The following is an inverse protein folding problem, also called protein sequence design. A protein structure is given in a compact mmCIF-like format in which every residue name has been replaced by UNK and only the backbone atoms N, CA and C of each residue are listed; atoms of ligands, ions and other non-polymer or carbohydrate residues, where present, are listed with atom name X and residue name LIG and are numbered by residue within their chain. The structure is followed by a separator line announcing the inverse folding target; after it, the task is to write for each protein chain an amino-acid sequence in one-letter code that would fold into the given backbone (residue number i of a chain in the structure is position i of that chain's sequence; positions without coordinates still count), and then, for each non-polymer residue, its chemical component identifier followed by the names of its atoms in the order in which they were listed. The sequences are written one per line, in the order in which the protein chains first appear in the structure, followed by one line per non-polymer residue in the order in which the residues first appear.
data_IF_543151257036
#
_entry.id   IF_543151257036
#
_cell.length_a   1.000
_cell.length_b   1.000
_cell.length_c   1.000
_cell.angle_alpha   90.00
_cell.angle_beta   90.00
_cell.angle_gamma   90.00
#
_symmetry.space_group_name_H-M   'P 1'
#
loop_
_entity.id
_entity.type
_entity.pdbx_description
1 polymer ?
#
# COMPACT_ATOMS: atom_id res chain seq x y z
N UNK A 1 -14.14 -8.50 -18.42
CA UNK A 1 -13.87 -8.91 -17.15
C UNK A 1 -13.95 -8.10 -16.49
N UNK A 2 -15.34 -7.78 -14.89
CA UNK A 2 -15.54 -6.50 -14.13
C UNK A 2 -14.88 -6.63 -13.30
N UNK A 3 -14.54 -5.81 -12.34
CA UNK A 3 -13.89 -5.52 -10.88
C UNK A 3 -14.67 -4.18 -10.11
N UNK A 4 -14.34 -4.19 -9.14
CA UNK A 4 -15.17 -3.69 -8.13
C UNK A 4 -13.61 -3.12 -7.33
N UNK A 5 -13.21 -2.12 -7.24
CA UNK A 5 -12.25 -1.56 -5.96
C UNK A 5 -13.17 -1.09 -4.89
N UNK A 6 -12.87 -1.43 -3.38
CA UNK A 6 -13.38 -1.42 -2.22
C UNK A 6 -12.22 -0.79 -1.37
N UNK A 7 -12.32 0.50 -0.84
CA UNK A 7 -11.19 1.02 -0.19
C UNK A 7 -10.00 1.44 -0.71
N UNK A 8 -10.79 2.04 -2.44
CA UNK A 8 -9.72 2.33 -2.94
C UNK A 8 -8.50 3.68 -3.31
N UNK A 9 -8.78 4.36 -2.00
CA UNK A 9 -7.85 5.38 -1.78
C UNK A 9 -7.49 6.10 -2.93
N UNK A 10 -5.99 6.25 -3.31
CA UNK A 10 -5.86 7.23 -4.37
C UNK A 10 -5.32 6.33 -6.01
N UNK A 11 -6.10 4.76 -5.39
CA UNK A 11 -6.31 4.29 -6.57
C UNK A 11 -4.89 3.29 -6.97
N UNK A 12 -4.42 2.97 -6.23
CA UNK A 12 -3.41 2.00 -6.61
C UNK A 12 -3.64 0.54 -6.97
N UNK A 13 -4.78 -0.09 -6.20
CA UNK A 13 -5.39 -0.97 -7.09
C UNK A 13 -6.12 -0.97 -8.17
N UNK A 14 -7.17 0.57 -8.83
CA UNK A 14 -7.69 0.17 -9.43
C UNK A 14 -7.04 0.65 -10.76
N UNK A 15 -5.36 1.17 -10.65
CA UNK A 15 -3.87 0.93 -11.77
C UNK A 15 -3.98 -0.31 -12.24
N UNK A 16 -3.55 -1.09 -11.29
CA UNK A 16 -3.41 -2.27 -11.59
C UNK A 16 -4.58 -3.39 -12.01
N UNK A 17 -5.74 -3.23 -11.66
CA UNK A 17 -6.85 -3.48 -12.32
C UNK A 17 -6.70 -2.99 -14.16
N UNK A 18 -6.45 -1.82 -14.33
CA UNK A 18 -6.73 -0.98 -16.02
C UNK A 18 -5.11 -1.76 -16.46
N UNK A 19 -4.51 -2.20 -15.70
CA UNK A 19 -3.68 -2.14 -16.64
C UNK A 19 -3.22 -4.20 -16.56
N UNK A 20 -4.41 -4.57 -16.08
CA UNK A 20 -4.64 -5.83 -16.07
C UNK A 20 -5.46 -6.22 -17.00
N UNK A 21 -6.38 -5.32 -17.56
CA UNK A 21 -7.30 -4.83 -18.55
C UNK A 21 -8.81 -5.78 -18.00
N UNK A 22 -9.31 -5.15 -16.72
CA UNK A 22 -10.41 -5.16 -16.36
C UNK A 22 -11.30 -4.11 -16.68
N UNK A 23 -12.40 -4.08 -16.55
CA UNK A 23 -13.04 -2.83 -16.73
C UNK A 23 -13.64 -2.58 -15.03
N UNK A 24 -13.23 -1.24 -14.76
CA UNK A 24 -13.85 -1.03 -13.07
C UNK A 24 -15.04 -0.41 -13.01
N UNK A 25 -15.63 -1.32 -12.75
CA UNK A 25 -17.13 -0.64 -12.42
C UNK A 25 -17.60 0.16 -11.29
N UNK A 26 -17.25 0.29 -10.51
CA UNK A 26 -16.94 1.21 -9.16
C UNK A 26 -15.91 0.85 -8.55
N UNK A 27 -15.52 2.31 -7.71
CA UNK A 27 -14.69 2.29 -6.73
C UNK A 27 -15.35 2.88 -5.56
N UNK A 28 -15.12 2.87 -3.92
CA UNK A 28 -15.42 2.96 -2.88
C UNK A 28 -14.31 4.26 -2.19
N UNK A 29 -14.40 5.06 -1.52
CA UNK A 29 -13.48 5.42 -0.53
C UNK A 29 -14.36 6.78 0.09
N UNK A 30 -13.97 6.88 1.28
CA UNK A 30 -14.42 8.06 2.44
C UNK A 30 -13.86 8.79 2.49
N UNK A 31 -12.23 9.03 1.91
CA UNK A 31 -12.00 10.11 2.57
C UNK A 31 -11.72 11.37 0.74
N UNK A 32 -12.37 12.16 1.26
CA UNK A 32 -12.42 13.25 -0.01
C UNK A 32 -11.11 13.62 -0.59
N UNK A 33 -10.37 13.79 0.21
CA UNK A 33 -8.79 14.12 -0.82
C UNK A 33 -8.77 13.06 -1.84
N UNK A 34 -8.41 11.84 -0.92
CA UNK A 34 -8.23 10.43 -1.97
C UNK A 34 -9.32 10.35 -2.82
N UNK A 35 -10.33 10.12 -2.50
CA UNK A 35 -12.00 10.38 -3.99
C UNK A 35 -11.39 11.53 -5.07
N UNK A 36 -11.25 12.60 -4.65
CA UNK A 36 -10.53 13.79 -5.60
C UNK A 36 -9.58 12.91 -6.61
N UNK A 37 -8.21 12.79 -5.68
CA UNK A 37 -7.25 11.75 -6.30
C UNK A 37 -7.65 10.65 -7.47
N UNK A 38 -8.30 9.62 -6.78
CA UNK A 38 -8.92 8.70 -7.77
C UNK A 38 -9.60 9.15 -8.84
N UNK A 39 -10.50 9.95 -8.90
CA UNK A 39 -11.26 11.21 -9.89
C UNK A 39 -10.50 11.50 -11.09
N UNK A 40 -9.71 12.34 -10.61
CA UNK A 40 -8.90 12.67 -11.75
C UNK A 40 -7.73 11.59 -12.15
N UNK A 41 -7.63 10.80 -11.69
CA UNK A 41 -6.96 9.60 -12.38
C UNK A 41 -7.40 8.45 -13.18
N UNK A 42 -9.11 8.52 -12.78
CA UNK A 42 -10.08 7.49 -13.62
C UNK A 42 -11.51 8.17 -13.42
N UNK A 43 -11.74 9.03 -14.24
CA UNK A 43 -12.81 9.96 -14.50
C UNK A 43 -13.76 9.02 -15.00
N UNK A 44 -13.64 8.05 -15.79
CA UNK A 44 -15.04 7.39 -16.28
C UNK A 44 -15.27 6.29 -15.16
N UNK A 45 -14.65 6.06 -14.00
CA UNK A 45 -14.98 5.12 -13.16
C UNK A 45 -15.98 5.53 -12.00
N UNK A 46 -17.40 5.12 -12.12
CA UNK A 46 -18.01 5.88 -10.68
C UNK A 46 -17.41 5.00 -9.25
N UNK A 47 -17.60 6.84 -8.50
CA UNK A 47 -17.40 6.60 -7.26
C UNK A 47 -17.74 6.53 -5.45
N UNK A 48 -17.81 5.84 -5.15
CA UNK A 48 -19.03 5.86 -3.99
C UNK A 48 -18.33 6.46 -2.96
N UNK A 49 -18.08 8.06 -2.43
CA UNK A 49 -18.03 8.20 -1.77
C UNK A 49 -18.46 8.39 -0.03
N UNK A 50 -18.23 7.53 0.39
CA UNK A 50 -19.50 7.16 1.55
C UNK A 50 -18.74 5.83 2.42
N UNK A 51 -18.83 6.12 3.72
CA UNK A 51 -18.39 5.33 4.53
C UNK A 51 -19.20 3.62 4.23
N UNK A 52 -17.82 2.88 3.88
CA UNK A 52 -18.66 1.21 3.63
C UNK A 52 -19.80 0.97 4.42
N UNK A 53 -19.57 0.92 5.35
CA UNK A 53 -20.98 0.86 6.63
C UNK A 53 -22.29 1.30 6.04
N UNK A 54 -22.39 2.55 5.33
CA UNK A 54 -23.39 2.72 5.14
C UNK A 54 -23.58 2.62 3.47
N UNK A 55 -22.88 2.05 2.70
CA UNK A 55 -22.94 1.49 1.45
C UNK A 55 -23.73 0.05 1.22
N UNK A 56 -24.74 0.12 0.22
CA UNK A 56 -26.07 -0.92 0.54
C UNK A 56 -24.90 -1.98 -1.28
N UNK A 57 -26.02 -3.07 -1.13
CA UNK A 57 -25.79 -3.83 -2.60
C UNK A 57 -26.67 -3.07 -3.43
N UNK A 58 -28.08 -2.58 -2.75
CA UNK A 58 -29.13 -1.91 -3.83
C UNK A 58 -28.22 -0.85 -4.36
N UNK A 59 -27.58 0.02 -3.70
CA UNK A 59 -26.92 1.17 -4.17
C UNK A 59 -26.11 0.65 -5.11
N UNK A 60 -25.08 -0.07 -4.74
CA UNK A 60 -24.34 -0.77 -6.23
C UNK A 60 -24.77 -1.21 -7.40
N UNK A 61 -26.08 -1.46 -7.08
CA UNK A 61 -26.78 -2.54 -8.49
C UNK A 61 -27.58 -1.00 -9.18
N UNK A 62 -27.69 -0.18 -8.82
CA UNK A 62 -28.54 0.68 -8.94
C UNK A 62 -27.14 1.71 -9.67
N UNK A 63 -26.10 1.58 -9.39
CA UNK A 63 -24.52 2.48 -10.16
C UNK A 63 -24.19 1.52 -10.97
N UNK A 64 -24.16 0.41 -11.44
CA UNK A 64 -23.31 -1.08 -11.95
C UNK A 64 -24.60 -1.57 -13.01
N UNK A 65 -25.71 -1.59 -12.69
CA UNK A 65 -26.62 -2.25 -13.24
C UNK A 65 -26.91 -3.73 -12.97
N UNK A 66 -27.42 -4.93 -14.03
CA UNK A 66 -27.16 -6.06 -14.03
C UNK A 66 -26.06 -6.49 -14.47
N UNK A 67 -24.99 -6.19 -14.71
CA UNK A 67 -23.56 -6.43 -14.84
C UNK A 67 -22.94 -7.62 -13.55
N UNK A 68 -22.81 -8.57 -14.43
CA UNK A 68 -21.84 -9.90 -13.20
C UNK A 68 -20.33 -9.14 -12.84
N UNK A 69 -20.31 -9.28 -11.57
CA UNK A 69 -18.80 -8.74 -10.95
C UNK A 69 -18.29 -9.95 -11.01
N UNK A 70 -16.90 -9.70 -11.45
CA UNK A 70 -16.35 -10.70 -12.22
C UNK A 70 -14.96 -11.27 -10.51
N UNK A 71 -14.84 -10.12 -10.15
CA UNK A 71 -13.75 -9.77 -9.16
C UNK A 71 -14.24 -8.46 -8.50
N UNK A 72 -14.36 -8.89 -7.09
CA UNK A 72 -13.84 -7.38 -6.19
C UNK A 72 -12.63 -7.78 -5.14
N UNK A 73 -11.91 -6.31 -5.58
CA UNK A 73 -10.36 -5.96 -4.76
C UNK A 73 -10.87 -4.96 -3.64
N UNK A 74 -9.76 -4.92 -2.69
CA UNK A 74 -9.60 -3.95 -1.69
C UNK A 74 -8.89 -4.08 -0.92
N UNK A 75 -8.58 -3.11 -0.16
CA UNK A 75 -7.36 -3.54 1.20
C UNK A 75 -8.35 -2.48 2.44
N UNK A 76 -9.16 -2.92 2.97
CA UNK A 76 -9.53 -2.86 4.46
C UNK A 76 -8.53 -2.26 5.34
N UNK A 77 -8.59 -1.25 5.44
CA UNK A 77 -7.96 -0.96 6.89
C UNK A 77 -8.00 -1.44 7.65
N UNK A 78 -6.64 -1.73 8.57
CA UNK A 78 -6.43 -2.63 9.83
C UNK A 78 -5.49 -1.85 10.57
N UNK A 79 -5.78 -0.42 11.44
CA UNK A 79 -5.03 0.65 11.96
C UNK A 79 -4.78 -0.04 13.18
N UNK A 80 -5.10 -0.86 14.16
CA UNK A 80 -4.69 -0.73 15.35
C UNK A 80 -4.10 -2.26 15.23
N UNK A 81 -3.50 -2.74 14.30
CA UNK A 81 -2.72 -3.83 14.50
C UNK A 81 -1.46 -3.58 13.63
N UNK A 82 -1.21 -2.67 13.26
CA UNK A 82 -0.25 -2.40 12.52
C UNK A 82 1.13 -2.10 13.21
N UNK A 83 2.11 -1.89 12.80
CA UNK A 83 3.45 -1.73 14.00
C UNK A 83 3.73 -0.68 14.37
N UNK A 84 2.89 0.53 13.62
CA UNK A 84 3.16 2.02 13.52
C UNK A 84 1.61 2.56 14.55
N UNK A 85 0.45 1.66 14.52
CA UNK A 85 -0.29 1.74 15.03
C UNK A 85 -0.37 1.11 16.32
N UNK A 86 -0.05 0.23 16.90
CA UNK A 86 0.94 -0.28 18.08
C UNK A 86 1.79 0.80 18.79
N UNK A 87 2.53 1.58 18.22
CA UNK A 87 3.46 2.23 18.83
C UNK A 87 2.64 3.65 19.06
N UNK A 88 1.39 4.46 18.46
CA UNK A 88 0.83 5.13 18.47
C UNK A 88 0.23 4.81 19.63
N UNK A 89 -0.40 3.94 19.91
CA UNK A 89 -1.15 3.35 21.00
C UNK A 89 -0.48 3.04 22.32
N UNK A 90 0.63 2.60 22.61
CA UNK A 90 1.25 2.06 23.64
C UNK A 90 1.15 2.81 24.82
N UNK A 91 0.73 4.14 24.73
CA UNK A 91 0.95 5.25 25.95
C UNK A 91 -0.67 5.34 25.99
N UNK A 92 -1.87 4.80 25.31
CA UNK A 92 -2.60 4.86 25.74
C UNK A 92 -3.22 3.59 26.63
N UNK A 93 -3.54 4.09 28.03
CA UNK A 93 -4.55 2.50 29.29
C UNK A 93 -5.22 2.28 28.34
N UNK A 94 -5.59 1.16 28.29
CA UNK A 94 -6.91 0.85 27.62
C UNK A 94 -6.83 0.66 26.41
N UNK A 95 -5.91 0.65 25.51
CA UNK A 95 -6.48 0.81 24.22
C UNK A 95 -6.33 -1.04 23.54
N UNK A 96 -8.26 -1.38 24.02
CA UNK A 96 -8.50 -2.46 23.15
C UNK A 96 -8.44 -2.57 21.48
N UNK A 97 -7.48 -3.39 20.67
CA UNK A 97 -7.66 -3.14 18.93
C UNK A 97 -9.08 -3.78 19.00
N UNK A 98 -9.37 -4.78 19.83
CA UNK A 98 -10.72 -5.58 19.25
C UNK A 98 -12.21 -5.19 19.69
N UNK A 99 -12.13 -3.28 20.20
CA UNK A 99 -13.09 -2.35 19.99
C UNK A 99 -12.74 -1.51 19.27
N UNK A 100 -11.33 -1.26 18.51
CA UNK A 100 -11.41 -0.49 17.22
C UNK A 100 -12.35 -0.50 16.23
N UNK A 101 -13.51 0.17 15.78
CA UNK A 101 -14.38 0.26 14.89
C UNK A 101 -13.47 -0.23 13.48
N UNK A 102 -12.50 0.47 12.90
CA UNK A 102 -11.82 0.36 11.60
C UNK A 102 -11.10 -1.04 11.97
N UNK A 103 -11.03 -2.11 12.73
CA UNK A 103 -10.72 -3.71 12.44
C UNK A 103 -12.14 -4.00 12.16
N UNK A 104 -12.95 -3.48 12.44
CA UNK A 104 -14.49 -3.94 11.35
C UNK A 104 -14.57 -4.12 10.18
N UNK A 105 -13.51 -3.21 9.22
CA UNK A 105 -13.80 -2.64 8.41
C UNK A 105 -13.61 -3.83 7.04
N UNK A 106 -12.69 -5.14 7.56
CA UNK A 106 -12.44 -6.40 6.61
C UNK A 106 -14.15 -7.57 6.98
N UNK A 107 -14.81 -6.71 7.79
CA UNK A 107 -16.64 -7.75 7.70
C UNK A 107 -17.20 -6.91 6.82
N UNK A 108 -17.05 -5.39 6.61
CA UNK A 108 -18.18 -4.82 5.50
C UNK A 108 -17.42 -5.30 4.35
N UNK A 109 -16.23 -5.27 4.32
CA UNK A 109 -15.66 -6.22 2.67
C UNK A 109 -15.92 -7.36 2.17
N UNK A 110 -16.68 -8.72 3.20
CA UNK A 110 -16.75 -9.95 3.65
C UNK A 110 -18.18 -9.68 3.06
N UNK A 111 -19.01 -8.42 3.69
CA UNK A 111 -20.43 -8.42 3.59
C UNK A 111 -20.66 -7.92 2.08
N UNK A 112 -19.85 -6.84 1.38
CA UNK A 112 -20.10 -6.53 -0.24
C UNK A 112 -19.69 -7.70 -0.84
N UNK A 113 -18.99 -8.86 -0.64
CA UNK A 113 -18.85 -10.24 -1.27
C UNK A 113 -19.82 -10.79 -1.57
N UNK A 114 -20.66 -11.45 0.09
CA UNK A 114 -21.20 -11.75 0.20
C UNK A 114 -22.52 -11.44 -0.93
N UNK A 115 -22.83 -10.26 -0.73
CA UNK A 115 -24.10 -9.28 -1.42
C UNK A 115 -23.95 -9.64 -3.08
N UNK A 116 -22.57 -8.82 -3.47
CA UNK A 116 -23.01 -9.21 -4.68
C UNK A 116 -22.05 -10.26 -5.56
N UNK A 117 -21.84 -11.48 -4.87
CA UNK A 117 -21.37 -12.46 -5.33
C UNK A 117 -20.20 -12.93 -6.42
N UNK A 118 -19.04 -12.49 -6.63
CA UNK A 118 -17.99 -12.25 -7.81
C UNK A 118 -17.79 -13.61 -7.82
N UNK A 119 -16.72 -13.65 -8.74
CA UNK A 119 -16.59 -15.16 -9.38
C UNK A 119 -15.09 -14.96 -8.18
N UNK A 120 -14.06 -14.03 -8.13
CA UNK A 120 -13.16 -14.07 -6.94
C UNK A 120 -13.04 -13.00 -6.09
N UNK A 121 -12.18 -12.73 -5.02
CA UNK A 121 -12.01 -11.97 -4.30
C UNK A 121 -10.20 -11.52 -4.17
N UNK A 122 -9.68 -10.21 -4.00
CA UNK A 122 -8.48 -10.16 -4.05
C UNK A 122 -8.67 -9.10 -2.51
N UNK A 123 -8.16 -9.72 -1.31
CA UNK A 123 -8.32 -9.01 -0.74
C UNK A 123 -6.54 -8.68 0.13
N UNK A 124 -6.07 -7.11 0.40
CA UNK A 124 -4.71 -6.63 0.86
C UNK A 124 -5.13 -6.36 2.14
N UNK A 125 -3.93 -6.81 2.52
CA UNK A 125 -3.81 -6.07 4.20
C UNK A 125 -1.91 -5.87 4.33
N UNK A 126 -1.60 -5.12 5.59
CA UNK A 126 -0.65 -5.45 6.38
C UNK A 126 -0.18 -6.82 6.62
N UNK A 127 1.24 -7.16 6.70
CA UNK A 127 1.90 -8.35 7.10
C UNK A 127 1.56 -8.43 8.84
N UNK A 128 1.34 -7.63 9.36
CA UNK A 128 0.73 -7.97 10.70
C UNK A 128 -0.48 -8.63 10.63
N UNK A 129 -1.12 -8.47 9.75
CA UNK A 129 -2.60 -9.05 9.80
C UNK A 129 -2.69 -10.50 9.88
N UNK A 130 -1.59 -11.26 9.52
CA UNK A 130 -1.28 -12.54 9.56
C UNK A 130 -1.23 -13.54 11.07
N UNK A 131 -0.53 -12.22 11.87
CA UNK A 131 -0.06 -12.19 13.48
C UNK A 131 -0.92 -12.04 14.30
N UNK A 132 -2.65 -11.08 13.67
CA UNK A 132 -3.14 -10.89 14.91
C UNK A 132 -3.77 -12.37 15.81
N UNK A 133 -4.10 -12.17 16.63
CA UNK A 133 -4.63 -13.46 17.46
C UNK A 133 -3.61 -14.85 17.82
N UNK A 134 -2.73 -14.06 17.51
CA UNK A 134 -1.33 -15.83 16.90
C UNK A 134 -1.98 -16.75 15.86
N UNK A 135 -2.82 -15.37 14.52
CA UNK A 135 -2.87 -16.22 13.86
C UNK A 135 -4.61 -16.42 13.58
N UNK A 136 -5.40 -16.82 14.59
CA UNK A 136 -6.58 -17.13 14.89
C UNK A 136 -7.36 -16.09 14.00
N UNK A 137 -7.45 -14.66 14.14
CA UNK A 137 -8.41 -13.50 13.38
C UNK A 137 -8.49 -13.92 11.93
N UNK A 138 -6.56 -14.34 10.87
CA UNK A 138 -6.94 -14.52 9.58
C UNK A 138 -7.60 -16.09 9.09
N UNK A 139 -7.43 -16.83 10.02
CA UNK A 139 -8.19 -18.19 9.99
C UNK A 139 -10.03 -17.89 10.04
N UNK A 140 -9.98 -17.44 11.48
CA UNK A 140 -11.61 -16.18 11.47
C UNK A 140 -12.30 -16.12 9.55
N UNK A 141 -11.46 -15.00 8.97
CA UNK A 141 -12.00 -14.36 8.06
C UNK A 141 -11.18 -15.27 6.93
N UNK A 142 -11.15 -16.72 6.93
CA UNK A 142 -11.23 -16.80 5.62
C UNK A 142 -12.36 -18.17 5.72
N UNK A 143 -12.64 -18.62 7.28
CA UNK A 143 -13.92 -19.45 7.36
C UNK A 143 -15.39 -18.56 7.12
N UNK A 144 -15.10 -17.29 7.27
CA UNK A 144 -16.10 -16.74 6.76
C UNK A 144 -16.46 -16.58 5.58
N UNK A 145 -15.36 -16.48 4.33
CA UNK A 145 -15.12 -16.55 2.79
C UNK A 145 -15.85 -18.03 2.76
N UNK A 146 -15.03 -19.35 3.57
CA UNK A 146 -15.42 -20.66 2.91
C UNK A 146 -17.14 -20.62 3.24
N UNK A 147 -17.72 -19.90 4.01
CA UNK A 147 -19.01 -20.08 4.53
C UNK A 147 -20.20 -19.55 3.24
N UNK A 148 -19.21 -18.99 2.61
CA UNK A 148 -19.63 -17.66 0.94
C UNK A 148 -19.84 -19.11 -0.10
N UNK A 149 -18.81 -20.24 0.08
CA UNK A 149 -18.66 -20.88 -0.93
C UNK A 149 -17.23 -20.43 -1.59
N UNK A 150 -16.19 -19.99 -1.12
CA UNK A 150 -15.15 -19.30 -1.27
C UNK A 150 -14.17 -20.53 -1.02
N UNK A 151 -14.13 -21.85 -1.35
CA UNK A 151 -13.71 -22.59 -0.72
C UNK A 151 -11.76 -22.35 -0.76
N UNK A 152 -11.24 -22.51 -1.85
CA UNK A 152 -10.00 -22.31 -2.39
C UNK A 152 -9.05 -20.92 -2.34
N UNK A 153 -9.03 -20.78 -1.53
CA UNK A 153 -8.16 -19.36 -0.74
C UNK A 153 -6.73 -19.80 -0.31
N UNK A 154 -6.03 -18.98 -1.33
CA UNK A 154 -4.89 -19.06 -1.25
C UNK A 154 -4.41 -17.56 -0.07
N UNK A 155 -3.48 -17.51 0.23
CA UNK A 155 -3.29 -16.07 1.51
C UNK A 155 -1.60 -16.06 2.18
N UNK A 156 -0.99 -15.62 1.27
CA UNK A 156 0.33 -14.96 2.14
C UNK A 156 0.53 -14.21 1.93
N UNK A 157 1.86 -13.70 2.29
CA UNK A 157 3.10 -12.57 2.61
C UNK A 157 3.66 -12.47 1.01
N UNK A 158 3.40 -10.73 0.12
CA UNK A 158 4.46 -11.18 -0.32
C UNK A 158 5.12 -9.98 -0.48
N UNK A 159 6.23 -9.90 -1.45
CA UNK A 159 7.05 -8.59 -0.87
C UNK A 159 7.17 -7.98 -2.99
N UNK A 160 7.04 -6.61 -2.29
CA UNK A 160 6.71 -6.02 -3.62
C UNK A 160 8.06 -6.10 -4.59
N UNK A 161 9.25 -6.14 -3.81
CA UNK A 161 10.67 -5.97 -4.81
C UNK A 161 10.53 -7.82 -5.41
N UNK A 162 10.11 -8.88 -5.78
CA UNK A 162 10.25 -9.75 -6.12
C UNK A 162 9.13 -9.71 -7.76
N UNK A 163 8.46 -9.04 -7.36
CA UNK A 163 7.86 -8.65 -8.56
C UNK A 163 7.68 -6.82 -9.42
N UNK A 164 9.31 -6.96 -8.84
CA UNK A 164 10.02 -5.50 -9.88
C UNK A 164 10.00 -4.10 -9.37
N UNK A 165 9.30 -3.79 -8.15
CA UNK A 165 9.10 -2.75 -7.30
C UNK A 165 10.18 -2.49 -6.92
N UNK A 166 10.88 -1.21 -6.70
CA UNK A 166 11.89 -0.95 -6.08
C UNK A 166 11.91 -0.79 -4.76
N UNK A 167 10.98 -1.61 -4.12
CA UNK A 167 10.93 -1.44 -2.56
C UNK A 167 10.66 -2.59 -1.95
N UNK A 168 11.46 -2.85 -0.70
CA UNK A 168 10.88 -4.20 -0.01
C UNK A 168 9.85 -3.74 0.81
N UNK A 169 8.39 -3.69 0.42
CA UNK A 169 7.16 -3.74 0.88
C UNK A 169 6.54 -5.20 1.26
N UNK A 170 6.17 -5.73 2.30
CA UNK A 170 5.07 -6.62 2.44
C UNK A 170 4.15 -6.55 2.71
N UNK A 171 3.16 -7.25 2.20
CA UNK A 171 1.85 -7.35 2.16
C UNK A 171 1.23 -8.64 2.22
N UNK A 172 0.05 -9.15 2.96
CA UNK A 172 -0.44 -9.75 3.02
C UNK A 172 -1.33 -9.77 1.63
N UNK A 173 -1.26 -10.86 0.84
CA UNK A 173 -2.33 -10.99 -0.19
C UNK A 173 -3.04 -12.53 -0.28
N UNK A 174 -4.74 -12.16 -0.24
CA UNK A 174 -5.58 -13.00 0.46
C UNK A 174 -6.58 -13.16 -0.98
N UNK A 175 -6.71 -13.89 -2.00
CA UNK A 175 -7.09 -14.54 -3.22
C UNK A 175 -8.40 -15.57 -2.96
N UNK A 176 -9.71 -16.02 -3.00
CA UNK A 176 -10.53 -16.82 -3.45
C UNK A 176 -11.34 -16.92 -4.25
N UNK A 177 -11.86 -17.83 -4.25
CA UNK A 177 -12.86 -18.01 -5.87
C UNK A 177 -13.72 -18.62 -5.42
N UNK A 178 -14.99 -19.00 -5.96
CA UNK A 178 -16.46 -19.80 -6.11
C UNK A 178 -16.08 -20.74 -7.16
N UNK A 179 -15.04 -21.03 -7.78
CA UNK A 179 -15.30 -21.65 -9.12
C UNK A 179 -14.49 -22.85 -9.05
N UNK A 180 -14.10 -23.27 -7.59
CA UNK A 180 -13.47 -24.29 -7.36
C UNK A 180 -12.43 -24.83 -8.17
N UNK A 181 -11.41 -23.48 -8.33
CA UNK A 181 -10.20 -23.32 -8.84
C UNK A 181 -8.94 -23.29 -7.92
N UNK A 182 -8.18 -24.03 -8.00
CA UNK A 182 -6.96 -24.17 -7.24
C UNK A 182 -6.13 -22.44 -7.51
N UNK A 183 -6.19 -21.66 -6.82
CA UNK A 183 -5.18 -20.28 -7.42
C UNK A 183 -3.83 -20.65 -6.98
N UNK A 184 -3.12 -20.67 -8.33
CA UNK A 184 -1.63 -20.72 -8.15
C UNK A 184 -1.12 -19.10 -8.22
N UNK A 185 -0.41 -18.84 -7.49
CA UNK A 185 0.38 -17.55 -7.66
C UNK A 185 1.16 -17.09 -8.48
N UNK A 186 1.68 -16.09 -9.09
CA UNK A 186 2.40 -15.87 -9.88
C UNK A 186 3.65 -16.06 -9.69
N UNK A 187 4.83 -16.62 -10.76
CA UNK A 187 5.59 -16.75 -9.91
C UNK A 187 6.72 -15.17 -9.70
N UNK A 188 7.63 -15.19 -9.43
CA UNK A 188 8.31 -14.04 -8.66
C UNK A 188 9.56 -13.76 -9.44
N UNK A 189 9.44 -12.82 -10.52
CA UNK A 189 10.02 -11.98 -11.44
C UNK A 189 11.46 -11.76 -11.35
N UNK A 190 11.64 -11.05 -10.20
CA UNK A 190 13.22 -10.48 -9.72
C UNK A 190 12.92 -10.89 -8.13
N UNK A 191 14.40 -10.87 -8.26
CA UNK A 191 15.28 -12.05 -7.12
C UNK A 191 16.33 -11.18 -6.35
N UNK A 192 16.25 -11.48 -4.85
CA UNK A 192 17.12 -10.26 -3.60
C UNK A 192 18.99 -10.56 -4.51
N UNK A 193 19.48 -9.33 -4.61
CA UNK A 193 20.84 -8.91 -5.05
C UNK A 193 22.20 -10.14 -4.67
N UNK A 194 22.65 -10.28 -5.50
CA UNK A 194 23.74 -11.48 -5.51
C UNK A 194 23.58 -12.58 -5.35
N UNK A 195 22.31 -13.72 -5.99
CA UNK A 195 21.91 -14.57 -5.48
C UNK A 195 22.34 -15.50 -6.67
N UNK A 196 22.73 -14.39 -8.07
CA UNK A 196 23.12 -14.95 -8.88
C UNK A 196 21.26 -15.47 -10.08
N UNK A 197 20.40 -15.02 -9.33
CA UNK A 197 19.43 -15.16 -10.15
C UNK A 197 18.80 -13.53 -10.90
N UNK A 198 18.30 -14.03 -12.21
CA UNK A 198 18.16 -12.56 -13.04
C UNK A 198 16.58 -12.54 -13.85
N UNK A 199 16.03 -11.29 -13.31
CA UNK A 199 16.57 -9.84 -13.23
C UNK A 199 16.78 -10.05 -11.40
N UNK A 200 17.60 -8.99 -11.19
CA UNK A 200 17.71 -8.52 -9.59
C UNK A 200 16.69 -7.76 -9.00
N UNK A 201 16.38 -7.03 -7.39
CA UNK A 201 15.70 -6.60 -7.30
C UNK A 201 16.11 -5.32 -8.22
N UNK A 202 14.98 -4.59 -8.41
CA UNK A 202 14.95 -3.07 -8.90
C UNK A 202 15.35 -2.34 -7.78
N UNK A 203 16.04 -0.94 -8.10
CA UNK A 203 17.09 -0.08 -7.18
C UNK A 203 16.26 1.34 -7.12
N UNK A 204 16.54 1.94 -6.47
CA UNK A 204 16.19 3.20 -6.18
C UNK A 204 16.61 4.48 -6.94
N UNK A 205 17.87 4.12 -7.71
CA UNK A 205 18.55 4.62 -8.37
C UNK A 205 17.85 4.99 -9.79
N UNK A 206 17.49 4.42 -10.53
CA UNK A 206 16.63 4.15 -12.30
C UNK A 206 15.37 4.91 -11.53
N UNK A 207 14.56 4.33 -10.69
CA UNK A 207 13.36 5.21 -10.36
C UNK A 207 13.24 6.58 -10.02
N UNK A 208 14.11 7.55 -9.85
CA UNK A 208 14.15 9.01 -9.11
C UNK A 208 15.48 9.84 -9.49
N UNK A 209 16.60 8.69 -9.90
CA UNK A 209 17.57 10.00 -9.92
C UNK A 209 17.27 10.57 -11.35
N UNK A 210 16.76 10.76 -12.40
CA UNK A 210 16.05 11.41 -13.37
C UNK A 210 15.24 12.54 -13.25
N UNK A 211 14.97 12.72 -11.98
CA UNK A 211 13.74 13.42 -11.44
C UNK A 211 14.52 14.76 -10.93
N UNK A 212 15.92 14.65 -10.13
CA UNK A 212 16.72 15.54 -9.86
C UNK A 212 16.91 16.72 -11.18
N UNK A 213 16.87 18.01 -9.93
CA UNK A 213 16.86 19.21 -11.05
C UNK A 213 15.75 19.57 -11.64
N UNK A 214 14.78 18.80 -11.57
CA UNK A 214 12.91 18.92 -12.18
C UNK A 214 12.31 19.10 -10.90
N UNK A 215 12.90 19.86 -10.31
CA UNK A 215 11.61 20.00 -8.88
C UNK A 215 10.49 20.63 -9.66
N UNK A 216 9.68 20.98 -9.22
CA UNK A 216 8.29 21.64 -9.76
C UNK A 216 8.18 21.60 -11.49
N UNK A 217 8.76 21.15 -11.82
CA UNK A 217 8.31 20.56 -13.16
C UNK A 217 7.19 19.47 -13.71
N UNK A 218 7.59 18.95 -12.57
CA UNK A 218 6.52 17.44 -12.65
C UNK A 218 5.35 17.40 -11.54
N UNK A 219 4.49 17.10 -11.87
CA UNK A 219 3.25 16.72 -10.87
C UNK A 219 3.91 16.13 -9.40
N UNK A 220 3.24 16.59 -8.39
CA UNK A 220 3.78 16.65 -6.93
C UNK A 220 5.48 16.31 -6.77
N UNK A 221 6.03 17.24 -7.67
CA UNK A 221 7.60 17.24 -7.36
C UNK A 221 7.80 18.32 -6.50
N UNK A 222 7.44 18.55 -5.58
CA UNK A 222 7.30 19.66 -4.29
C UNK A 222 8.32 19.11 -3.84
N UNK A 223 9.77 19.83 -3.06
CA UNK A 223 10.68 19.72 -2.27
C UNK A 223 9.93 20.08 -0.93
N UNK A 224 10.14 19.20 -0.01
CA UNK A 224 10.24 19.83 1.63
C UNK A 224 11.15 21.17 1.96
N UNK A 225 10.60 21.91 2.36
CA UNK A 225 11.47 23.27 3.12
C UNK A 225 11.73 23.07 4.31
N UNK A 226 12.97 22.26 4.50
CA UNK A 226 13.14 22.03 6.13
C UNK A 226 14.20 23.08 6.72
N UNK A 227 14.22 23.38 8.18
CA UNK A 227 14.85 23.72 8.89
C UNK A 227 16.05 23.80 8.33
N UNK A 228 17.17 24.97 8.16
CA UNK A 228 18.62 24.92 7.87
C UNK A 228 19.17 23.51 8.63
N UNK A 229 19.04 23.49 10.42
CA UNK A 229 19.52 22.44 11.00
C UNK A 229 19.28 21.39 10.39
N UNK A 230 18.24 21.12 10.02
CA UNK A 230 17.58 19.49 9.97
C UNK A 230 18.62 19.58 8.41
N UNK A 231 18.53 20.00 7.58
CA UNK A 231 19.09 20.03 6.37
C UNK A 231 20.42 19.71 6.60
N UNK A 232 20.98 20.65 7.93
CA UNK A 232 22.89 20.13 8.07
C UNK A 232 23.07 18.99 8.58
N UNK A 233 22.14 18.38 9.50
CA UNK A 233 21.65 16.99 9.99
C UNK A 233 21.75 15.82 8.72
N UNK A 234 20.69 16.23 7.95
CA UNK A 234 20.94 15.31 6.75
C UNK A 234 22.36 15.22 6.03
N UNK A 235 23.07 15.81 5.53
CA UNK A 235 24.79 16.05 6.19
C UNK A 235 25.24 15.12 6.22
N UNK A 236 25.45 15.04 7.85
CA UNK A 236 25.90 13.41 8.23
C UNK A 236 25.62 12.33 7.98
N UNK A 237 24.14 12.08 6.95
CA UNK A 237 23.62 10.26 6.50
C UNK A 237 24.40 10.21 5.59
N UNK A 238 25.37 9.60 5.76
CA UNK A 238 25.77 8.99 4.23
C UNK A 238 25.02 7.79 3.65
N UNK A 239 25.21 7.37 2.28
CA UNK A 239 24.08 7.17 1.53
C UNK A 239 24.04 5.17 1.78
N UNK A 240 22.54 4.96 1.89
CA UNK A 240 22.08 3.71 2.77
C UNK A 240 22.19 3.59 3.86
N UNK A 241 22.65 4.74 4.53
CA UNK A 241 22.87 4.20 6.04
C UNK A 241 21.75 5.31 6.54
N UNK A 242 21.37 4.81 8.17
CA UNK A 242 20.91 5.56 9.08
C UNK A 242 21.66 6.88 10.52
N UNK A 243 21.81 8.28 10.65
CA UNK A 243 21.92 9.27 11.23
C UNK A 243 22.54 8.19 12.24
N UNK A 244 23.50 8.48 12.70
CA UNK A 244 24.60 8.15 13.88
C UNK A 244 24.73 9.41 14.88
N UNK A 245 23.55 9.66 15.83
CA UNK A 245 24.00 10.53 16.41
C UNK A 245 25.09 10.85 16.71
N UNK A 246 25.78 10.38 17.39
CA UNK A 246 27.84 10.29 17.72
C UNK A 246 28.34 11.24 16.52
N UNK A 247 27.95 10.85 15.41
CA UNK A 247 29.01 12.03 14.37
C UNK A 247 28.50 13.23 14.32
N UNK A 248 27.48 13.56 15.00
CA UNK A 248 26.85 15.07 15.03
C UNK A 248 27.71 16.10 15.60
N UNK A 249 28.27 17.10 15.55
CA UNK A 249 28.30 18.25 16.39
C UNK A 249 27.76 18.83 17.47
N UNK A 250 27.86 19.31 18.65
CA UNK A 250 27.05 19.35 19.46
C UNK A 250 25.89 20.50 19.19
N UNK A 251 26.42 21.72 18.14
CA UNK A 251 25.22 22.15 17.86
C UNK A 251 24.24 21.55 17.08
N UNK A 252 24.50 20.89 16.43
CA UNK A 252 23.37 19.94 15.47
C UNK A 252 22.59 18.44 16.53
N UNK A 253 23.02 18.42 17.78
CA UNK A 253 22.82 17.03 18.87
C UNK A 253 21.03 17.42 18.62
N UNK A 254 20.61 16.04 18.27
CA UNK A 254 19.01 15.50 18.38
C UNK A 254 18.76 15.34 19.89
N UNK A 255 17.46 15.85 20.28
CA UNK A 255 16.69 15.49 21.52
C UNK A 255 16.90 14.45 21.39
N UNK A 256 17.21 13.23 21.98
CA UNK A 256 17.01 12.10 22.36
C UNK A 256 16.07 12.22 23.44
N UNK A 257 14.47 11.41 23.24
CA UNK A 257 13.78 10.85 24.37
C UNK A 257 14.79 9.19 24.93
N UNK A 258 15.28 9.35 25.98
CA UNK A 258 15.54 8.12 26.89
C UNK A 258 14.11 7.68 27.65
N UNK A 259 13.71 6.41 26.98
CA UNK A 259 13.00 5.51 27.51
C UNK A 259 13.30 5.48 29.17
N UNK A 260 12.40 6.17 29.85
CA UNK A 260 12.85 5.86 31.38
C UNK A 260 12.95 4.53 31.90
N UNK A 261 12.28 3.50 31.37
CA UNK A 261 12.86 2.07 31.90
C UNK A 261 13.50 1.13 31.61
N UNK A 262 13.66 1.63 30.07
CA UNK A 262 14.53 0.49 29.66
C UNK A 262 15.91 1.25 29.17
N UNK A 263 15.95 2.87 29.95
CA UNK A 263 16.98 3.56 28.70
C UNK A 263 17.67 3.53 27.70
N UNK A 264 16.86 3.04 26.27
CA UNK A 264 17.28 2.55 25.69
C UNK A 264 17.07 4.21 24.94
N UNK A 265 17.78 4.88 24.18
CA UNK A 265 17.55 6.49 23.39
C UNK A 265 16.71 5.95 22.06
N UNK A 266 15.29 6.36 21.82
CA UNK A 266 14.36 6.72 20.28
C UNK A 266 15.33 7.79 20.20
N UNK A 267 16.01 7.30 19.00
CA UNK A 267 16.07 8.87 17.78
C UNK A 267 15.07 8.10 17.07
N UNK A 268 14.56 9.17 16.23
CA UNK A 268 13.35 8.92 14.74
C UNK A 268 14.39 8.22 13.77
N UNK A 269 14.65 7.18 13.88
CA UNK A 269 15.79 6.43 12.98
C UNK A 269 14.94 6.07 11.47
N UNK A 270 13.82 6.05 11.81
CA UNK A 270 13.28 6.26 10.16
C UNK A 270 13.01 7.04 9.30
N UNK A 271 13.27 8.63 10.49
CA UNK A 271 13.08 9.79 9.50
C UNK A 271 14.36 10.16 9.10
N UNK A 272 15.89 10.07 9.58
CA UNK A 272 16.76 10.37 9.46
C UNK A 272 17.83 9.13 8.88
N UNK A 273 16.98 8.54 7.86
CA UNK A 273 17.59 6.74 7.06
C UNK A 273 17.35 7.71 5.47
N UNK A 274 19.36 7.67 5.15
CA UNK A 274 19.13 7.80 3.58
C UNK A 274 18.74 6.89 2.81
N UNK A 275 18.08 6.62 1.76
CA UNK A 275 17.99 5.41 1.06
C UNK A 275 19.61 5.42 0.08
N UNK A 276 19.65 4.04 0.03
CA UNK A 276 21.24 4.12 -1.38
C UNK A 276 20.12 3.59 -2.61
N UNK A 277 21.11 4.51 -3.63
CA UNK A 277 20.52 4.13 -5.36
C UNK A 277 20.58 3.09 -5.20
N UNK A 278 21.63 1.96 -5.61
CA UNK A 278 21.37 0.54 -5.39
C UNK A 278 21.11 -0.11 -5.32
N UNK A 279 19.99 0.27 -4.03
CA UNK A 279 19.34 -0.83 -3.64
C UNK A 279 17.52 -0.57 -3.55
N UNK A 280 17.39 -1.66 -3.44
CA UNK A 280 15.30 -1.45 -2.94
C UNK A 280 15.23 -0.49 -1.97
N UNK A 281 14.28 0.43 -1.87
CA UNK A 281 14.20 1.23 -0.36
C UNK A 281 13.38 0.14 0.31
N UNK A 282 13.29 0.98 1.40
CA UNK A 282 12.52 0.37 3.12
C UNK A 282 10.97 0.62 2.44
N UNK A 283 9.70 0.48 3.32
CA UNK A 283 8.83 0.43 3.09
C UNK A 283 8.45 1.94 3.28
N UNK A 284 7.70 2.50 2.16
CA UNK A 284 6.91 4.01 2.33
C UNK A 284 6.23 3.72 3.41
N UNK A 285 6.32 5.00 4.52
CA UNK A 285 5.11 4.63 5.46
C UNK A 285 4.05 6.08 5.87
N UNK A 286 3.06 5.99 5.64
CA UNK A 286 2.32 7.35 5.34
C UNK A 286 2.31 8.22 7.02
N UNK A 287 2.23 8.97 6.94
CA UNK A 287 3.31 10.08 7.35
C UNK A 287 3.37 11.51 7.32
N UNK A 288 3.27 12.31 8.05
CA UNK A 288 4.17 14.20 8.31
C UNK A 288 5.68 13.34 8.16
N UNK A 289 6.24 14.14 7.51
CA UNK A 289 7.57 13.65 7.04
C UNK A 289 8.13 12.66 7.21
N UNK A 290 7.58 11.50 7.12
CA UNK A 290 7.99 10.10 7.00
C UNK A 290 8.96 9.67 6.03
N UNK A 291 9.05 10.46 4.46
CA UNK A 291 9.77 9.87 4.02
C UNK A 291 11.32 9.79 4.36
N UNK A 292 11.70 8.64 3.63
CA UNK A 292 13.93 8.48 4.22
C UNK A 292 13.68 10.02 3.35
N UNK A 293 15.54 10.20 3.55
CA UNK A 293 16.16 11.25 2.67
C UNK A 293 16.71 10.39 1.22
N UNK A 294 16.70 11.52 0.70
CA UNK A 294 16.92 11.47 -0.51
C UNK A 294 18.09 10.30 -0.92
N UNK A 295 19.00 9.75 -1.70
CA UNK A 295 20.07 8.88 -1.99
C UNK A 295 21.31 10.51 -1.90
N UNK A 296 21.06 11.11 -2.45
CA UNK A 296 22.13 12.17 -2.98
C UNK A 296 22.06 13.76 -2.34
N UNK A 297 20.63 14.07 -2.05
CA UNK A 297 19.69 15.31 -1.36
C UNK A 297 19.78 15.44 -0.08
N UNK A 298 20.35 16.53 0.55
CA UNK A 298 20.04 16.81 1.61
C UNK A 298 18.58 16.93 2.07
N UNK A 299 17.52 16.73 1.80
CA UNK A 299 16.19 16.62 1.59
C UNK A 299 15.13 15.22 1.89
N UNK A 300 14.32 15.25 2.46
CA UNK A 300 13.47 14.12 1.98
C UNK A 300 12.85 13.59 1.29
N UNK A 301 12.14 12.54 0.74
CA UNK A 301 12.07 12.51 -0.84
C UNK A 301 10.61 13.70 -0.86
N UNK A 302 10.30 13.60 -2.26
CA UNK A 302 9.12 14.25 -2.33
C UNK A 302 7.95 12.84 -2.96
N UNK A 303 6.48 13.41 -2.82
CA UNK A 303 5.54 12.70 -3.28
C UNK A 303 5.41 11.41 -4.29
N UNK A 304 6.15 12.87 -5.72
CA UNK A 304 6.73 11.84 -6.97
C UNK A 304 7.71 10.82 -7.30
N UNK A 305 8.40 11.53 -5.84
CA UNK A 305 9.76 10.31 -5.93
C UNK A 305 9.10 9.49 -5.29
N UNK A 306 8.63 9.02 -4.06
CA UNK A 306 8.07 8.13 -3.56
C UNK A 306 6.71 7.41 -4.37
N UNK A 307 6.07 8.19 -5.11
CA UNK A 307 5.61 7.76 -6.10
C UNK A 307 5.67 6.44 -6.89
N UNK A 308 7.02 7.13 -7.83
CA UNK A 308 7.93 6.43 -8.94
C UNK A 308 8.13 5.36 -8.28
N UNK A 309 8.84 5.21 -6.73
CA UNK A 309 9.05 4.25 -5.99
C UNK A 309 8.05 2.88 -5.77
N UNK A 310 6.92 3.62 -5.30
CA UNK A 310 5.52 3.22 -5.60
C UNK A 310 5.09 2.56 -6.85
N UNK A 311 6.13 2.80 -7.85
CA UNK A 311 5.46 2.12 -9.40
C UNK A 311 4.37 2.86 -10.04
N UNK A 312 3.65 4.04 -9.63
CA UNK A 312 3.04 4.93 -9.87
C UNK A 312 3.68 5.88 -11.59
N UNK A 313 3.24 6.17 -12.68
CA UNK A 313 3.31 6.65 -13.51
C UNK A 313 3.61 8.15 -13.24
N UNK A 314 4.25 9.19 -13.59
CA UNK A 314 4.08 10.62 -13.44
C UNK A 314 2.59 11.09 -14.12
N UNK A 315 2.06 10.26 -15.27
CA UNK A 315 0.65 11.14 -15.07
C UNK A 315 -0.18 10.50 -14.22
N UNK A 316 -0.14 9.89 -13.44
CA UNK A 316 -0.85 9.70 -11.59
C UNK A 316 -0.86 10.65 -10.49
N UNK A 317 -1.76 11.46 -10.86
CA UNK A 317 -1.40 13.01 -10.11
C UNK A 317 -2.78 12.66 -8.65
N UNK A 318 -1.24 13.15 -7.68
CA UNK A 318 -2.36 12.93 -6.18
C UNK A 318 -2.62 14.52 -5.77
N UNK A 319 -4.10 14.51 -5.60
CA UNK A 319 -4.80 15.86 -4.79
C UNK A 319 -4.10 16.44 -3.53
N UNK A 320 -4.74 17.25 -3.05
CA UNK A 320 -4.32 17.86 -1.60
C UNK A 320 -3.06 18.72 -1.94
N UNK A 321 -2.60 18.47 -0.05
CA UNK A 321 -1.26 19.10 0.27
C UNK A 321 -0.25 17.88 0.21
N UNK A 322 1.17 18.65 0.27
CA UNK A 322 2.23 17.41 0.55
C UNK A 322 2.17 16.51 1.22
N UNK A 323 1.60 16.57 2.83
CA UNK A 323 1.14 16.05 3.87
C UNK A 323 -0.09 14.77 3.20
N UNK A 324 -0.97 15.20 2.81
CA UNK A 324 -1.78 14.05 2.15
C UNK A 324 -1.78 13.43 0.97
N UNK A 325 -0.70 14.07 0.13
CA UNK A 325 -0.07 13.22 -1.47
C UNK A 325 0.77 12.05 -0.52
N UNK A 326 1.49 12.21 0.40
CA UNK A 326 2.54 11.61 1.32
C UNK A 326 1.67 10.16 1.77
N UNK A 327 0.58 10.73 2.28
CA UNK A 327 -0.21 9.49 3.26
C UNK A 327 -0.69 8.69 2.29
N UNK A 328 -1.20 9.31 0.86
CA UNK A 328 -1.79 8.46 -0.10
C UNK A 328 -0.98 7.45 -0.60
N UNK A 329 0.00 8.02 -0.96
CA UNK A 329 1.55 7.36 -1.87
C UNK A 329 1.46 6.39 -1.01
N UNK A 330 2.44 6.35 0.94
CA UNK A 330 2.42 5.27 1.53
C UNK A 330 1.24 4.43 1.78
N UNK A 331 0.37 4.49 1.90
CA UNK A 331 -0.79 4.06 2.06
C UNK A 331 -1.23 2.68 0.97
N UNK A 332 -0.94 3.75 -0.26
CA UNK A 332 -1.16 2.52 -1.66
C UNK A 332 -0.70 1.33 -1.86
N UNK A 333 -1.18 0.44 -2.37
CA UNK A 333 -0.54 -0.81 -2.48
C UNK A 333 -0.16 -0.47 -4.44
N UNK A 334 1.37 -0.46 -4.28
CA UNK A 334 2.17 -0.67 -5.79
C UNK A 334 1.11 -1.34 -6.99
N UNK A 335 1.14 -0.40 -8.40
CA UNK A 335 0.47 -1.50 -8.98
C UNK A 335 0.96 -1.94 -9.54
N UNK A 336 2.52 -2.50 -9.38
CA UNK A 336 3.59 -3.47 -10.51
C UNK A 336 3.29 -5.02 -9.40
N UNK A 337 3.29 -4.02 -7.88
CA UNK A 337 2.79 -5.22 -7.03
C UNK A 337 1.92 -5.96 -6.98
N UNK A 338 0.84 -5.70 -7.62
CA UNK A 338 -0.25 -6.43 -7.94
C UNK A 338 -0.95 -6.93 -8.54
N UNK A 339 -0.37 -6.24 -10.56
CA UNK A 339 -0.94 -6.77 -11.58
C UNK A 339 -0.21 -8.28 -11.65
N UNK A 340 0.79 -8.45 -11.33
CA UNK A 340 0.76 -9.98 -11.59
C UNK A 340 -0.19 -11.00 -11.95
N UNK A 341 -1.09 -10.70 -9.94
CA UNK A 341 -1.76 -11.58 -9.56
C UNK A 341 -3.53 -11.37 -9.72
N UNK A 342 -3.25 -9.98 -10.52
CA UNK A 342 -4.53 -9.56 -11.51
C UNK A 342 -4.84 -10.42 -12.33
N UNK A 343 -3.24 -9.99 -13.15
CA UNK A 343 -3.90 -11.00 -14.72
C UNK A 343 -3.42 -12.35 -14.42
N UNK A 344 -3.32 -12.89 -13.10
CA UNK A 344 -3.51 -14.41 -13.42
C UNK A 344 -4.94 -14.60 -12.87
N UNK A 345 -5.64 -14.36 -12.16
CA UNK A 345 -6.84 -13.98 -11.95
C UNK A 345 -7.89 -14.02 -13.36
N UNK A 346 -7.71 -12.96 -14.42
CA UNK A 346 -8.19 -12.80 -15.39
C UNK A 346 -7.72 -13.99 -16.32
N UNK A 347 -6.53 -13.99 -16.28
CA UNK A 347 -6.03 -15.98 -17.15
C UNK A 347 -7.57 -17.06 -16.71
N UNK A 348 -7.63 -17.31 -15.13
CA UNK A 348 -8.60 -17.94 -14.65
C UNK A 348 -9.98 -17.79 -15.11
N UNK A 349 -10.66 -16.95 -15.06
CA UNK A 349 -11.84 -16.22 -15.87
C UNK A 349 -12.24 -16.29 -17.03
N UNK A 350 -11.05 -16.01 -18.22
CA UNK A 350 -11.11 -16.10 -19.31
C UNK A 350 -11.40 -17.61 -19.53
N UNK A 351 -10.15 -18.84 -19.24
CA UNK A 351 -10.40 -20.13 -19.42
C UNK A 351 -11.96 -20.30 -19.11
N UNK A 352 -12.58 -19.69 -18.24
CA UNK A 352 -14.23 -20.32 -17.28
C UNK A 352 -15.11 -20.35 -18.13
N UNK A 353 -14.81 -18.95 -19.15
CA UNK A 353 -15.79 -18.61 -20.13
C UNK A 353 -15.79 -19.32 -21.28
N UNK A 354 -14.72 -19.64 -21.93
CA UNK A 354 -13.99 -20.70 -22.80
C UNK A 354 -14.61 -21.91 -22.65
N UNK A 355 -14.40 -22.40 -21.51
CA UNK A 355 -15.25 -23.98 -20.92
C UNK A 355 -16.87 -24.13 -21.43
N UNK A 356 -17.60 -23.04 -20.70
CA UNK A 356 -19.19 -22.81 -21.38
C UNK A 356 -19.89 -22.86 -22.03
#
# INVERSE_FOLDING_TARGET
MNAIDLFSGAGGLSLALQESGFTILMANEINERFAQTHKLNFPTVPLIMKDINSVTAEEIRALIGDVIVDLIVGGPPCQGFSVFGKRRFINTQDYDPHQDPRNFLVYQYIRIVKELRPKFFFMENVKGFTNLDKGLFVEEVKNQFRALGYNNIWCEIVCAADYGVPQERYRMFMIGNRLGIDYEPPSQTHFPMGTGKLPEYTTVGPAIMDLVGKENQIPNHVPLIHKPIVEARYGYVKEGCKLNVNDLPPELAVATRRDSKTGKVSNYSHVFKRLDRNRPSTTMVPGHNAFPIHPTLNRTLTAREAARIQTFPDSHIFCGTRQEQCIQVGNAVPPRMAEPFLRKIKQYLEHEEEMK
#
